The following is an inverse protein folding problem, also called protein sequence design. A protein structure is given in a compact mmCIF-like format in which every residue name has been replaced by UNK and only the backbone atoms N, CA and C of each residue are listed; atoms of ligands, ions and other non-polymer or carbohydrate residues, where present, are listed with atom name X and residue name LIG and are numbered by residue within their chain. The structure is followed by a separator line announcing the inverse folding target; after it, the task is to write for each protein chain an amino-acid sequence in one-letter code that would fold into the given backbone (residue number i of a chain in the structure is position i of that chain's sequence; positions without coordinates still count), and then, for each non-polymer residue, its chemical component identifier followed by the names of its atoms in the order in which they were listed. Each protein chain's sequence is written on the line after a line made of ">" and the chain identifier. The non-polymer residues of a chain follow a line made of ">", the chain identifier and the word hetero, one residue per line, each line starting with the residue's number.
data_IF_917966964830
#
_entry.id   IF_917966964830
#
_cell.length_a   1.000
_cell.length_b   1.000
_cell.length_c   1.000
_cell.angle_alpha   90.00
_cell.angle_beta   90.00
_cell.angle_gamma   90.00
#
_symmetry.space_group_name_H-M   'P 1'
#
loop_
_entity.id
_entity.type
_entity.pdbx_description
1 polymer ?
#
# COMPACT_ATOMS: atom_id res chain seq x y z
N UNK A 1 5.20 39.05 -5.83
CA UNK A 1 6.42 38.81 -5.90
C UNK A 1 6.30 37.51 -6.35
N UNK A 2 7.74 37.70 -7.29
CA UNK A 2 8.14 36.40 -8.27
C UNK A 2 8.38 35.12 -7.82
N UNK A 3 7.52 33.94 -7.82
CA UNK A 3 7.70 32.98 -7.56
C UNK A 3 8.95 32.58 -9.09
N UNK A 4 9.63 32.19 -7.87
CA UNK A 4 11.22 31.62 -8.45
C UNK A 4 11.07 30.55 -8.90
N UNK A 5 10.86 30.08 -10.20
CA UNK A 5 11.49 29.06 -10.49
C UNK A 5 12.10 28.30 -10.34
N UNK A 6 11.52 27.26 -9.44
CA UNK A 6 13.29 26.48 -9.22
C UNK A 6 13.46 25.78 -10.15
N UNK A 7 14.97 25.64 -10.67
CA UNK A 7 15.04 24.82 -11.90
C UNK A 7 15.12 23.42 -11.86
N UNK A 8 14.44 22.48 -12.79
CA UNK A 8 14.32 21.02 -12.86
C UNK A 8 15.73 20.39 -11.94
N UNK A 9 14.95 19.70 -11.45
CA UNK A 9 16.04 18.40 -10.41
C UNK A 9 16.68 17.84 -11.42
N UNK A 10 18.02 18.22 -11.59
CA UNK A 10 18.91 17.39 -12.78
C UNK A 10 19.96 16.19 -12.16
N UNK A 11 19.11 15.75 -11.00
CA UNK A 11 19.64 14.17 -10.71
C UNK A 11 18.63 13.40 -10.28
N UNK A 12 18.64 12.00 -10.50
CA UNK A 12 17.83 10.94 -10.17
C UNK A 12 17.82 11.46 -8.48
N UNK A 13 18.59 11.33 -8.05
CA UNK A 13 19.03 11.50 -6.46
C UNK A 13 18.74 12.44 -5.64
N UNK A 14 18.33 13.56 -6.28
CA UNK A 14 17.72 14.98 -6.11
C UNK A 14 15.75 14.64 -5.93
N UNK A 15 15.58 14.52 -7.01
CA UNK A 15 14.23 13.71 -7.56
C UNK A 15 13.96 12.38 -6.70
N UNK A 16 14.82 11.56 -5.86
CA UNK A 16 14.81 10.49 -4.71
C UNK A 16 14.68 11.34 -3.47
N UNK A 17 15.14 12.45 -3.45
CA UNK A 17 14.73 12.83 -2.14
C UNK A 17 14.17 14.10 -1.45
N UNK A 18 13.86 15.33 -2.64
CA UNK A 18 13.31 16.54 -2.76
C UNK A 18 11.96 16.75 -3.41
N UNK A 19 11.61 15.66 -3.90
CA UNK A 19 9.97 15.13 -4.15
C UNK A 19 9.69 14.93 -3.19
N UNK A 20 8.97 15.80 -2.52
CA UNK A 20 8.14 15.58 -1.30
C UNK A 20 6.74 15.97 -1.54
N UNK A 21 6.03 14.97 -2.05
CA UNK A 21 4.60 15.08 -2.13
C UNK A 21 3.90 15.74 -0.33
N UNK A 22 3.37 16.31 -0.78
CA UNK A 22 2.22 16.93 0.78
C UNK A 22 2.01 15.41 1.65
N UNK A 23 2.92 15.83 2.94
CA UNK A 23 2.15 14.51 3.94
C UNK A 23 1.22 14.01 3.90
N UNK A 24 -0.11 14.75 3.30
CA UNK A 24 -1.45 13.94 3.42
C UNK A 24 -1.71 12.51 2.24
N UNK A 25 0.11 12.72 1.91
CA UNK A 25 -0.50 11.41 0.64
C UNK A 25 -0.15 9.87 1.16
N UNK A 26 -1.19 8.98 0.77
CA UNK A 26 -1.35 7.62 0.96
C UNK A 26 -0.33 7.07 1.08
N UNK A 27 0.55 7.65 -0.26
CA UNK A 27 2.16 6.64 -1.04
C UNK A 27 2.94 7.09 0.18
N UNK A 28 2.82 8.33 0.76
CA UNK A 28 4.25 8.70 1.40
C UNK A 28 5.20 7.41 2.24
N UNK A 29 4.40 6.98 3.30
CA UNK A 29 5.39 5.78 4.08
C UNK A 29 5.87 4.59 3.37
N UNK A 30 5.25 4.38 1.85
CA UNK A 30 5.81 3.01 1.28
C UNK A 30 7.30 4.08 0.41
N UNK A 31 6.70 5.06 0.15
CA UNK A 31 7.70 5.26 -0.88
C UNK A 31 9.20 6.07 0.02
N UNK A 32 8.88 6.58 1.27
CA UNK A 32 9.78 6.57 2.89
C UNK A 32 10.58 5.60 2.96
N UNK A 33 9.66 4.50 2.93
CA UNK A 33 10.36 3.19 3.02
C UNK A 33 11.37 2.88 2.21
N UNK A 34 10.47 2.87 1.22
CA UNK A 34 11.60 2.35 -0.20
C UNK A 34 13.03 3.22 -0.51
N UNK A 35 12.93 4.27 -0.47
CA UNK A 35 13.80 4.91 -0.56
C UNK A 35 15.22 4.69 0.58
N UNK A 36 14.71 5.12 1.82
CA UNK A 36 15.20 4.36 3.31
C UNK A 36 16.19 3.15 2.81
N UNK A 37 15.53 2.09 2.03
CA UNK A 37 16.41 1.10 2.07
C UNK A 37 17.47 0.83 0.92
N UNK A 38 16.65 1.59 -0.06
CA UNK A 38 17.72 2.31 -1.32
C UNK A 38 19.26 2.80 -0.51
N UNK A 39 19.16 3.90 0.50
CA UNK A 39 19.63 4.60 1.11
C UNK A 39 20.77 3.81 1.80
N UNK A 40 20.30 2.46 2.63
CA UNK A 40 20.55 1.72 3.94
C UNK A 40 21.83 1.18 2.90
N UNK A 41 20.89 0.40 1.70
CA UNK A 41 21.58 -0.74 0.72
C UNK A 41 23.02 0.23 0.31
N UNK A 42 23.56 1.55 0.27
CA UNK A 42 24.24 2.26 -0.70
C UNK A 42 24.35 2.27 -1.72
N UNK A 43 23.06 1.83 -2.51
CA UNK A 43 23.04 1.87 -3.88
C UNK A 43 23.17 3.16 -4.49
N UNK A 44 23.81 3.63 -5.32
CA UNK A 44 24.04 4.45 -6.19
C UNK A 44 23.10 4.76 -7.47
N UNK A 45 23.21 5.86 -7.89
CA UNK A 45 21.93 5.73 -8.82
C UNK A 45 22.20 5.38 -9.90
N UNK A 46 23.66 4.83 -10.72
CA UNK A 46 24.17 3.93 -11.44
C UNK A 46 23.56 2.51 -11.81
N UNK A 47 23.82 1.83 -10.07
CA UNK A 47 23.73 0.87 -10.03
C UNK A 47 21.92 0.67 -9.84
N UNK A 48 21.12 1.39 -9.28
CA UNK A 48 19.82 1.09 -9.16
C UNK A 48 19.15 1.43 -10.98
N UNK A 49 19.76 2.29 -11.78
CA UNK A 49 19.61 2.30 -13.41
C UNK A 49 19.54 0.99 -13.59
N UNK A 50 21.00 0.60 -13.49
CA UNK A 50 21.28 -0.87 -13.91
C UNK A 50 20.23 -1.99 -13.35
N UNK A 51 20.46 -1.98 -12.16
CA UNK A 51 18.72 -3.14 -11.97
C UNK A 51 17.53 -3.15 -12.11
N UNK A 52 17.11 -1.37 -12.92
CA UNK A 52 16.09 -1.40 -13.64
C UNK A 52 15.99 -2.18 -14.68
N UNK A 53 16.85 -1.64 -15.10
CA UNK A 53 17.11 -2.06 -17.12
C UNK A 53 17.37 -4.00 -16.72
N UNK A 54 17.99 -4.66 -15.78
CA UNK A 54 17.74 -5.79 -15.43
C UNK A 54 16.54 -6.47 -15.46
N UNK A 55 16.09 -5.83 -14.47
CA UNK A 55 14.21 -6.27 -14.43
C UNK A 55 13.51 -6.22 -15.26
N UNK A 56 13.43 -5.14 -15.81
CA UNK A 56 12.65 -4.93 -17.40
C UNK A 56 13.06 -6.04 -18.59
N UNK A 57 14.40 -6.94 -18.37
CA UNK A 57 14.73 -7.89 -19.31
C UNK A 57 14.31 -8.84 -19.05
N UNK A 58 13.75 -9.11 -17.55
CA UNK A 58 13.26 -10.41 -17.38
C UNK A 58 12.19 -11.16 -17.73
N UNK A 59 12.16 -12.09 -18.37
CA UNK A 59 11.20 -12.77 -19.44
C UNK A 59 10.17 -12.92 -18.54
N UNK A 60 10.03 -13.36 -17.12
CA UNK A 60 8.53 -13.30 -16.49
C UNK A 60 8.06 -12.17 -16.13
N UNK A 61 8.80 -10.70 -16.20
CA UNK A 61 8.70 -9.25 -16.27
C UNK A 61 7.76 -9.07 -17.43
N UNK A 62 8.47 -9.56 -18.81
CA UNK A 62 7.98 -9.31 -20.18
C UNK A 62 6.48 -9.93 -20.28
N UNK A 63 6.16 -11.06 -19.61
CA UNK A 63 4.72 -11.91 -19.86
C UNK A 63 3.50 -10.67 -19.43
N UNK A 64 3.84 -9.74 -18.56
CA UNK A 64 2.30 -8.81 -18.42
C UNK A 64 2.58 -7.80 -19.27
N UNK A 65 3.64 -7.90 -20.12
CA UNK A 65 2.85 -6.78 -21.36
C UNK A 65 2.11 -7.58 -22.56
N UNK A 66 1.00 -7.59 -22.42
CA UNK A 66 -0.18 -8.42 -23.55
C UNK A 66 0.76 -8.06 -25.12
N UNK A 67 1.07 -6.85 -25.20
CA UNK A 67 2.06 -6.60 -26.67
C UNK A 67 3.48 -6.44 -26.04
N UNK A 68 4.35 -7.05 -25.36
CA UNK A 68 5.51 -7.13 -25.17
C UNK A 68 6.29 -6.76 -26.43
N UNK A 69 5.82 -7.13 -27.83
CA UNK A 69 6.46 -6.56 -28.73
C UNK A 69 6.22 -5.37 -29.05
N UNK A 70 5.48 -4.56 -28.98
CA UNK A 70 4.97 -2.97 -29.13
C UNK A 70 5.40 -2.08 -27.67
N UNK A 71 6.18 -2.57 -26.77
CA UNK A 71 7.31 -1.54 -25.76
C UNK A 71 8.42 -2.00 -25.94
N UNK A 72 8.55 -0.79 -26.07
CA UNK A 72 10.53 -0.61 -26.28
C UNK A 72 11.40 -1.14 -25.18
N UNK A 73 12.59 -1.42 -24.39
CA UNK A 73 12.75 -1.30 -23.39
C UNK A 73 13.03 -0.23 -22.43
N UNK A 74 13.25 0.89 -23.22
CA UNK A 74 13.21 2.61 -22.90
C UNK A 74 12.23 2.88 -22.45
N UNK A 75 10.66 2.68 -22.96
CA UNK A 75 9.52 2.31 -22.58
C UNK A 75 9.15 2.34 -21.13
N UNK A 76 9.43 1.13 -20.99
CA UNK A 76 9.75 0.31 -19.94
C UNK A 76 10.47 0.71 -18.91
N UNK A 77 11.68 0.90 -19.06
CA UNK A 77 12.33 1.67 -18.00
C UNK A 77 12.03 2.94 -17.48
N UNK A 78 11.43 4.18 -18.89
CA UNK A 78 10.83 5.30 -18.28
C UNK A 78 9.95 4.99 -17.40
N UNK A 79 8.73 3.97 -17.63
CA UNK A 79 7.66 3.96 -16.94
C UNK A 79 7.89 3.51 -15.21
N UNK A 80 8.95 2.43 -15.17
CA UNK A 80 9.32 2.25 -14.03
C UNK A 80 9.66 3.19 -12.95
N UNK A 81 10.86 4.25 -13.93
CA UNK A 81 11.10 5.18 -13.11
C UNK A 81 10.34 6.22 -12.72
N UNK A 82 9.31 6.39 -13.59
CA UNK A 82 8.28 7.77 -12.93
C UNK A 82 7.54 7.71 -12.05
N UNK A 83 7.02 5.84 -12.22
CA UNK A 83 6.18 5.03 -11.07
C UNK A 83 6.89 4.99 -10.12
N UNK A 84 8.54 5.05 -9.62
CA UNK A 84 9.26 4.82 -8.45
C UNK A 84 9.60 6.11 -8.11
N UNK A 85 9.91 7.17 -8.97
CA UNK A 85 10.69 8.32 -8.47
C UNK A 85 9.86 9.27 -8.97
N UNK A 86 8.69 9.18 -9.49
CA UNK A 86 7.59 10.55 -9.96
C UNK A 86 8.28 10.95 -11.33
N UNK A 87 9.25 10.78 -11.66
CA UNK A 87 9.78 11.23 -12.79
C UNK A 87 10.49 12.55 -12.23
N UNK A 88 10.47 13.10 -13.30
CA UNK A 88 11.38 15.28 -13.63
C UNK A 88 10.51 15.98 -13.35
N UNK A 89 9.09 15.58 -12.80
CA UNK A 89 7.78 16.51 -12.80
C UNK A 89 8.09 16.87 -10.96
N UNK A 90 8.27 17.95 -10.58
CA UNK A 90 8.05 18.19 -9.48
C UNK A 90 6.45 18.79 -9.21
N UNK A 91 6.29 18.36 -7.58
CA UNK A 91 4.88 17.86 -7.54
C UNK A 91 3.57 17.14 -7.88
N UNK A 92 4.25 16.28 -8.78
CA UNK A 92 3.49 15.27 -9.52
C UNK A 92 3.09 14.36 -7.87
N UNK A 93 1.84 14.01 -8.22
CA UNK A 93 1.43 12.93 -6.79
C UNK A 93 1.98 11.69 -7.22
N UNK A 94 3.11 10.74 -7.14
CA UNK A 94 3.27 9.63 -7.61
C UNK A 94 2.18 8.59 -7.02
N UNK A 95 1.80 7.54 -7.60
CA UNK A 95 0.68 6.25 -7.64
C UNK A 95 1.76 5.12 -6.98
N UNK A 96 2.56 5.20 -5.90
CA UNK A 96 2.97 4.62 -5.53
C UNK A 96 2.80 3.51 -4.65
N UNK A 97 1.86 2.76 -5.50
CA UNK A 97 1.01 1.90 -4.81
C UNK A 97 1.60 0.52 -3.72
N UNK A 98 1.13 -0.43 -3.21
CA UNK A 98 1.48 -1.57 -2.59
C UNK A 98 2.26 -2.23 -3.64
N UNK A 99 1.72 -2.70 -4.69
CA UNK A 99 2.46 -3.15 -5.58
C UNK A 99 3.83 -2.66 -6.41
N UNK A 100 3.79 -1.55 -6.44
CA UNK A 100 4.80 -0.67 -6.99
C UNK A 100 6.39 -0.88 -5.85
N UNK A 101 5.66 -0.21 -4.45
CA UNK A 101 6.52 -1.13 -3.14
C UNK A 101 7.06 -2.61 -3.80
N UNK A 102 6.25 -3.20 -3.79
CA UNK A 102 6.78 -4.44 -3.52
C UNK A 102 7.48 -4.90 -5.12
N UNK A 103 7.13 -4.75 -6.20
CA UNK A 103 8.03 -4.72 -7.26
C UNK A 103 9.16 -3.78 -7.06
N UNK A 104 9.51 -2.59 -6.46
CA UNK A 104 10.74 -2.29 -5.89
C UNK A 104 11.33 -3.42 -5.39
N UNK A 105 10.81 -3.58 -4.46
CA UNK A 105 11.72 -5.16 -4.07
C UNK A 105 12.34 -6.03 -4.53
N UNK A 106 11.62 -6.03 -5.39
CA UNK A 106 12.07 -7.03 -6.66
C UNK A 106 12.92 -6.66 -7.28
N UNK A 107 13.13 -5.49 -7.46
CA UNK A 107 14.45 -4.91 -8.15
C UNK A 107 15.56 -4.73 -7.36
N UNK A 108 15.84 -4.55 -6.10
CA UNK A 108 16.35 -4.44 -4.77
C UNK A 108 16.67 -6.22 -4.44
N UNK A 109 16.59 -6.59 -5.68
CA UNK A 109 16.80 -8.58 -5.38
C UNK A 109 16.33 -8.78 -3.60
N UNK A 110 15.29 -8.32 -3.35
CA UNK A 110 14.82 -8.73 -1.65
C UNK A 110 13.91 -10.00 -1.82
N UNK A 111 14.06 -11.01 -0.81
CA UNK A 111 13.64 -12.66 -1.38
C UNK A 111 12.32 -12.80 0.08
N UNK A 112 12.50 -12.12 1.08
CA UNK A 112 11.62 -11.84 2.37
C UNK A 112 11.32 -10.80 2.35
N UNK A 113 10.12 -10.33 3.05
CA UNK A 113 9.40 -9.05 3.46
C UNK A 113 8.33 -9.08 4.47
N UNK A 114 8.89 -9.02 5.96
CA UNK A 114 7.90 -9.25 7.02
C UNK A 114 7.47 -7.88 7.42
N UNK A 115 6.39 -7.52 7.67
CA UNK A 115 5.65 -6.23 7.78
C UNK A 115 5.30 -6.57 9.45
N UNK A 116 5.48 -5.06 10.33
CA UNK A 116 5.55 -5.09 11.46
C UNK A 116 4.93 -3.77 11.99
N UNK A 117 3.62 -4.07 12.72
CA UNK A 117 2.76 -2.73 12.76
C UNK A 117 2.48 -2.53 14.30
N UNK A 118 2.82 -1.30 15.43
CA UNK A 118 2.72 -1.07 16.57
C UNK A 118 1.63 -0.15 16.51
N UNK A 119 -0.07 -0.65 16.40
CA UNK A 119 -1.24 0.32 16.19
C UNK A 119 -1.16 1.19 17.72
N UNK A 120 -1.41 2.63 17.38
CA UNK A 120 -2.63 2.76 18.62
C UNK A 120 -3.51 3.51 18.41
N UNK A 121 -4.40 3.07 19.67
CA UNK A 121 -5.68 3.10 19.13
C UNK A 121 -6.69 4.30 20.35
N UNK A 122 -7.46 4.85 19.75
CA UNK A 122 -8.65 5.84 20.60
C UNK A 122 -7.75 6.72 21.24
N UNK A 123 -8.40 7.60 22.22
CA UNK A 123 -7.71 8.01 23.48
C UNK A 123 -7.11 7.94 24.40
N UNK A 124 -6.81 6.12 24.58
CA UNK A 124 -6.51 5.80 25.70
C UNK A 124 -5.20 5.00 25.16
N UNK A 125 -4.71 5.60 23.93
CA UNK A 125 -3.54 5.05 23.98
C UNK A 125 -3.06 3.19 23.64
N UNK A 126 -4.52 3.00 23.68
CA UNK A 126 -4.76 1.31 23.47
C UNK A 126 -3.70 0.60 22.72
N UNK A 127 -2.64 0.23 22.77
CA UNK A 127 -1.73 -0.61 21.80
C UNK A 127 -1.85 -2.06 21.77
N UNK A 128 -1.40 -2.11 19.72
CA UNK A 128 -1.36 -3.56 19.28
C UNK A 128 -0.48 -3.79 18.12
N UNK A 129 0.76 -5.25 18.99
CA UNK A 129 1.36 -5.39 18.06
C UNK A 129 1.24 -6.28 17.14
N UNK A 130 0.87 -6.44 15.98
CA UNK A 130 1.07 -7.54 14.85
C UNK A 130 2.40 -7.62 13.88
N UNK A 131 2.42 -8.78 13.35
CA UNK A 131 3.47 -9.08 12.19
C UNK A 131 2.97 -10.06 11.02
N UNK A 132 3.39 -9.87 9.93
CA UNK A 132 3.17 -11.08 8.83
C UNK A 132 4.33 -10.67 8.13
N UNK A 133 4.90 -11.83 7.11
CA UNK A 133 5.62 -11.80 6.26
C UNK A 133 5.36 -12.54 4.90
N UNK A 134 5.74 -12.05 3.87
CA UNK A 134 5.38 -13.13 2.43
C UNK A 134 6.88 -12.63 1.65
N UNK A 135 6.99 -13.86 0.65
CA UNK A 135 7.52 -13.86 -0.42
C UNK A 135 7.78 -13.15 -1.55
N UNK A 136 8.68 -12.22 -1.50
CA UNK A 136 8.58 -10.72 -2.79
C UNK A 136 8.09 -11.03 -3.79
N UNK A 137 9.25 -12.03 -4.24
CA UNK A 137 8.61 -12.26 -6.16
C UNK A 137 7.02 -13.35 -6.01
N UNK A 138 7.16 -14.04 -5.15
CA UNK A 138 6.05 -14.52 -5.40
C UNK A 138 4.64 -13.58 -5.07
N UNK A 139 4.66 -13.02 -4.02
CA UNK A 139 3.61 -11.50 -4.06
C UNK A 139 3.26 -10.53 -5.61
N UNK A 140 4.93 -10.15 -5.71
CA UNK A 140 4.72 -9.32 -7.43
C UNK A 140 4.07 -10.41 -8.57
N UNK A 141 4.75 -11.74 -8.40
CA UNK A 141 3.67 -12.69 -9.57
C UNK A 141 2.46 -12.63 -9.17
N UNK A 142 1.96 -13.03 -8.04
CA UNK A 142 0.22 -13.04 -7.59
C UNK A 142 0.14 -11.46 -8.25
N UNK A 143 0.47 -10.39 -7.87
CA UNK A 143 -0.02 -8.96 -8.31
C UNK A 143 0.33 -8.94 -9.85
N UNK A 144 1.32 -9.85 -10.67
CA UNK A 144 0.80 -9.60 -12.03
C UNK A 144 -0.02 -10.05 -12.93
N UNK A 145 -0.45 -11.69 -12.07
CA UNK A 145 -0.94 -12.41 -13.20
C UNK A 145 -2.66 -11.95 -12.76
N UNK A 146 -3.09 -10.83 -11.78
CA UNK A 146 -4.18 -10.30 -11.97
C UNK A 146 -4.35 -9.33 -13.08
N UNK A 147 -3.23 -8.51 -13.63
CA UNK A 147 -3.29 -7.54 -14.53
C UNK A 147 -3.57 -8.08 -15.58
N UNK A 148 -3.44 -9.68 -16.05
CA UNK A 148 -3.98 -10.43 -17.14
C UNK A 148 -5.03 -11.08 -17.22
N UNK A 149 -5.85 -11.06 -16.11
CA UNK A 149 -6.74 -11.85 -15.43
C UNK A 149 -8.41 -10.81 -15.36
N UNK A 150 -8.77 -10.34 -16.90
CA UNK A 150 -10.07 -9.40 -16.93
C UNK A 150 -11.24 -11.06 -16.03
N UNK A 151 -10.49 -12.29 -15.75
CA UNK A 151 -11.06 -13.44 -15.98
C UNK A 151 -11.00 -14.30 -14.26
N UNK A 152 -10.69 -14.03 -13.25
CA UNK A 152 -10.76 -14.44 -12.03
C UNK A 152 -11.46 -13.25 -11.16
N UNK A 153 -12.06 -12.26 -11.02
CA UNK A 153 -12.60 -12.02 -10.06
C UNK A 153 -13.26 -13.02 -8.98
N UNK A 154 -12.20 -13.04 -8.07
CA UNK A 154 -13.21 -13.66 -6.45
C UNK A 154 -14.80 -13.83 -6.79
N UNK A 155 -15.32 -14.83 -6.43
CA UNK A 155 -16.77 -14.97 -6.40
C UNK A 155 -17.20 -15.48 -5.27
N UNK A 156 -17.81 -14.03 -4.90
CA UNK A 156 -18.77 -14.29 -3.20
C UNK A 156 -20.26 -14.83 -3.74
N UNK A 157 -20.83 -15.29 -3.32
CA UNK A 157 -22.16 -16.01 -2.71
C UNK A 157 -23.22 -15.39 -1.93
N UNK A 158 -22.18 -14.74 -0.92
CA UNK A 158 -23.17 -13.72 -0.24
C UNK A 158 -22.65 -12.51 -0.11
N UNK A 159 -24.05 -11.54 0.77
CA UNK A 159 -23.13 -10.09 0.65
C UNK A 159 -21.94 -9.73 1.47
N UNK A 160 -21.42 -8.88 1.19
CA UNK A 160 -20.23 -8.34 1.97
C UNK A 160 -20.49 -8.31 3.37
N UNK A 161 -21.05 -7.91 3.93
CA UNK A 161 -21.26 -7.93 5.59
C UNK A 161 -21.56 -9.17 5.98
N UNK A 162 -21.96 -10.10 5.47
CA UNK A 162 -21.91 -11.34 5.87
C UNK A 162 -20.72 -12.31 5.55
N UNK A 163 -20.13 -12.15 4.99
CA UNK A 163 -18.67 -12.65 4.70
C UNK A 163 -17.49 -11.82 5.83
N UNK A 164 -18.04 -10.61 5.67
CA UNK A 164 -16.77 -9.84 6.81
C UNK A 164 -17.23 -10.34 8.60
N UNK A 165 -18.61 -10.65 8.40
CA UNK A 165 -18.75 -11.20 9.90
C UNK A 165 -18.89 -12.35 10.10
N UNK A 166 -18.28 -13.52 9.25
CA UNK A 166 -18.08 -14.61 9.07
C UNK A 166 -17.13 -14.76 9.73
N UNK A 167 -15.66 -13.67 8.85
CA UNK A 167 -13.91 -13.68 9.18
C UNK A 167 -13.93 -13.07 10.38
N UNK A 168 -15.11 -12.36 11.15
CA UNK A 168 -14.59 -11.71 12.36
C UNK A 168 -15.08 -13.21 12.93
N UNK A 169 -15.85 -13.36 13.18
CA UNK A 169 -16.39 -14.52 14.54
C UNK A 169 -15.68 -15.70 14.20
N UNK A 170 -14.74 -15.74 13.21
CA UNK A 170 -13.73 -17.12 12.75
C UNK A 170 -11.76 -16.58 12.77
N UNK A 171 -12.11 -15.39 13.69
CA UNK A 171 -10.85 -14.41 13.35
C UNK A 171 -9.25 -15.31 13.05
N UNK A 172 -9.63 -16.25 13.86
CA UNK A 172 -8.24 -17.01 13.82
C UNK A 172 -8.23 -18.14 12.60
N UNK A 173 -8.96 -18.70 11.89
CA UNK A 173 -9.08 -19.38 10.95
C UNK A 173 -8.94 -18.66 9.53
N UNK A 174 -9.35 -17.17 9.57
CA UNK A 174 -9.63 -16.36 8.98
C UNK A 174 -7.82 -15.97 8.53
N UNK A 175 -7.24 -15.69 9.71
CA UNK A 175 -5.80 -14.90 9.62
C UNK A 175 -4.75 -16.23 9.13
N UNK A 176 -5.25 -17.60 9.06
CA UNK A 176 -3.97 -18.27 8.93
C UNK A 176 -4.73 -19.00 7.59
N UNK A 177 -5.68 -19.29 7.41
CA UNK A 177 -6.37 -19.71 5.90
C UNK A 177 -7.12 -19.44 4.89
N UNK A 178 -7.47 -18.38 5.19
CA UNK A 178 -8.62 -17.58 4.14
C UNK A 178 -7.66 -16.49 3.53
N UNK A 179 -7.52 -15.55 4.05
CA UNK A 179 -6.20 -14.44 3.91
C UNK A 179 -5.03 -14.53 3.34
N UNK A 180 -4.60 -14.46 1.74
CA UNK A 180 -3.83 -14.38 1.25
C UNK A 180 -2.97 -13.49 1.16
N UNK A 181 -3.50 -12.49 0.75
CA UNK A 181 -2.71 -10.90 1.16
C UNK A 181 -1.99 -10.24 2.06
N UNK A 182 -0.85 -10.00 2.46
CA UNK A 182 -0.53 -9.81 3.65
C UNK A 182 -1.41 -8.54 4.48
N UNK A 183 -1.40 -7.63 3.93
CA UNK A 183 -2.16 -6.51 4.52
C UNK A 183 -3.22 -7.09 4.71
N UNK A 184 -4.05 -7.65 4.25
CA UNK A 184 -5.21 -8.43 5.07
C UNK A 184 -4.91 -9.28 6.19
N UNK A 185 -3.99 -10.09 5.99
CA UNK A 185 -3.56 -10.72 7.33
C UNK A 185 -3.39 -9.53 8.82
N UNK A 186 -2.61 -8.45 8.04
CA UNK A 186 -2.40 -7.44 9.10
C UNK A 186 -3.81 -6.97 9.74
N UNK A 187 -4.77 -6.50 8.95
CA UNK A 187 -5.89 -5.99 9.09
C UNK A 187 -6.43 -7.18 10.08
N UNK A 188 -6.86 -8.29 9.92
CA UNK A 188 -7.16 -8.69 10.58
C UNK A 188 -6.90 -9.56 12.03
N UNK A 189 -5.24 -9.03 12.23
CA UNK A 189 -4.70 -9.74 12.92
C UNK A 189 -4.95 -8.56 14.46
N UNK A 190 -4.96 -6.57 13.29
CA UNK A 190 -5.45 -5.87 14.30
C UNK A 190 -6.94 -6.30 15.20
N UNK A 191 -7.70 -6.57 13.99
CA UNK A 191 -9.02 -7.18 14.68
C UNK A 191 -9.04 -7.75 16.02
N UNK A 192 -8.52 -8.89 15.60
CA UNK A 192 -8.33 -10.21 16.81
C UNK A 192 -7.32 -9.29 18.05
N UNK A 193 -6.14 -8.71 17.79
CA UNK A 193 -5.46 -8.25 18.77
C UNK A 193 -6.46 -6.54 20.14
N UNK A 194 -6.88 -6.52 19.14
CA UNK A 194 -8.00 -5.57 19.65
C UNK A 194 -9.50 -5.94 20.60
N UNK A 195 -9.60 -7.38 19.85
CA UNK A 195 -10.83 -8.22 20.62
C UNK A 195 -12.14 -7.61 19.90
N UNK A 196 -11.96 -7.27 18.52
CA UNK A 196 -12.94 -6.45 17.61
C UNK A 196 -14.16 -8.03 16.98
N UNK A 197 -15.04 -7.30 17.51
CA UNK A 197 -16.17 -8.58 17.07
C UNK A 197 -17.12 -7.91 16.18
N UNK A 198 -18.60 -8.49 15.59
CA UNK A 198 -19.08 -8.00 14.65
C UNK A 198 -19.67 -6.75 15.07
N UNK A 199 -20.22 -6.82 15.88
CA UNK A 199 -21.05 -5.44 16.40
C UNK A 199 -20.11 -4.33 16.60
N UNK A 200 -18.67 -4.51 17.64
CA UNK A 200 -17.98 -3.29 17.17
C UNK A 200 -17.78 -3.08 16.31
N UNK A 201 -17.18 -3.85 14.89
CA UNK A 201 -17.08 -3.28 13.73
C UNK A 201 -17.94 -2.68 13.03
N UNK A 202 -19.39 -3.26 12.87
CA UNK A 202 -20.38 -2.68 12.73
C UNK A 202 -20.51 -1.31 12.93
N UNK A 203 -20.16 -0.84 14.20
CA UNK A 203 -20.08 0.12 15.05
C UNK A 203 -19.63 1.28 14.47
N UNK A 204 -18.17 0.73 14.37
CA UNK A 204 -17.05 1.56 13.77
C UNK A 204 -16.78 2.03 12.40
N UNK A 205 -17.15 1.01 11.91
CA UNK A 205 -17.33 1.45 10.12
C UNK A 205 -18.46 2.49 10.01
N UNK A 206 -19.67 2.37 10.81
CA UNK A 206 -20.56 3.12 10.52
C UNK A 206 -20.38 4.76 11.25
N UNK A 207 -19.58 4.62 12.66
CA UNK A 207 -18.59 5.72 12.86
C UNK A 207 -17.92 6.57 12.12
N UNK A 208 -17.38 5.81 11.38
CA UNK A 208 -16.29 6.18 10.57
C UNK A 208 -16.68 6.92 9.46
N UNK A 209 -17.52 6.47 8.79
CA UNK A 209 -18.12 7.12 7.74
C UNK A 209 -19.57 8.09 7.98
N UNK A 210 -19.79 8.01 9.36
CA UNK A 210 -20.53 9.31 9.81
C UNK A 210 -19.89 10.44 10.58
N UNK A 211 -18.75 10.77 10.25
CA UNK A 211 -17.82 11.44 10.66
C UNK A 211 -17.74 12.09 9.31
N UNK A 212 -18.07 13.44 9.92
CA UNK A 212 -18.30 14.65 8.28
C UNK A 212 -16.68 15.25 8.28
N UNK A 213 -15.56 14.83 9.42
CA UNK A 213 -14.65 15.21 9.35
C UNK A 213 -14.00 14.53 8.48
N UNK A 214 -13.92 12.90 8.35
CA UNK A 214 -13.24 12.15 7.65
C UNK A 214 -14.05 11.56 6.67
N UNK A 215 -15.42 11.67 6.05
CA UNK A 215 -16.30 11.38 5.38
C UNK A 215 -17.43 12.49 5.75
N UNK A 216 -17.08 13.82 4.34
CA UNK A 216 -17.73 14.97 4.19
C UNK A 216 -18.95 14.30 3.31
N UNK A 217 -19.22 13.40 2.75
CA UNK A 217 -20.18 12.91 2.10
C UNK A 217 -21.85 13.06 2.78
N UNK A 218 -23.03 13.32 1.61
CA UNK A 218 -24.34 12.74 1.51
C UNK A 218 -24.87 11.62 2.17
N UNK A 219 -25.63 11.38 3.04
CA UNK A 219 -25.93 10.00 3.09
C UNK A 219 -25.66 9.15 2.92
N UNK A 220 -26.83 8.99 1.29
CA UNK A 220 -26.18 8.22 0.38
C UNK A 220 -25.08 7.87 0.31
N UNK A 221 -24.04 8.71 0.17
CA UNK A 221 -23.09 8.19 -0.20
C UNK A 221 -21.67 7.93 1.36
N UNK A 222 -22.36 7.71 1.81
CA UNK A 222 -22.01 6.91 3.40
C UNK A 222 -22.21 6.00 3.24
N UNK A 223 -23.24 5.12 2.91
CA UNK A 223 -23.85 3.99 3.13
C UNK A 223 -23.14 2.81 1.96
N UNK A 224 -22.78 3.57 0.77
CA UNK A 224 -21.67 3.38 -0.24
C UNK A 224 -20.46 3.01 0.27
N UNK A 225 -19.74 3.98 0.98
CA UNK A 225 -18.51 3.75 1.33
C UNK A 225 -18.39 2.98 2.60
N UNK A 226 -19.33 2.76 3.26
CA UNK A 226 -19.27 1.50 4.61
C UNK A 226 -19.31 0.10 3.52
N UNK A 227 -20.15 -0.07 2.57
CA UNK A 227 -20.41 -1.11 1.83
C UNK A 227 -19.05 -1.24 0.69
N UNK A 228 -18.21 -0.17 0.43
CA UNK A 228 -16.91 -0.60 -0.65
C UNK A 228 -16.08 -0.58 1.01
N UNK A 229 -15.77 -0.56 1.39
CA UNK A 229 -15.16 -1.10 3.08
C UNK A 229 -15.60 -2.29 3.15
N UNK A 230 -16.85 -2.79 3.36
CA UNK A 230 -16.62 -4.45 3.36
C UNK A 230 -16.02 -5.08 1.88
N UNK A 231 -16.33 -4.99 1.28
CA UNK A 231 -16.26 -5.23 -0.18
C UNK A 231 -14.44 -5.49 -0.27
N UNK A 232 -13.57 -4.39 0.34
CA UNK A 232 -12.05 -4.17 0.70
C UNK A 232 -11.79 -5.54 1.23
N UNK A 233 -12.68 -5.67 2.37
CA UNK A 233 -12.15 -6.56 3.40
C UNK A 233 -12.52 -7.90 3.38
N UNK A 234 -13.74 -8.16 2.31
CA UNK A 234 -14.13 -9.25 1.75
C UNK A 234 -13.21 -10.22 0.83
N UNK A 235 -12.31 -9.55 0.47
CA UNK A 235 -11.35 -10.06 -0.93
C UNK A 235 -10.67 -10.47 -0.14
N UNK A 236 -9.85 -11.72 -0.56
CA UNK A 236 -8.57 -12.27 0.03
C UNK A 236 -7.26 -12.86 -0.65
N UNK A 237 -7.04 -12.41 -1.55
CA UNK A 237 -5.96 -12.21 -2.41
C UNK A 237 -5.14 -10.66 -2.82
N UNK A 238 -5.91 -9.30 -2.83
CA UNK A 238 -5.84 -8.32 -3.00
C UNK A 238 -6.49 -7.66 -2.10
N UNK A 239 -5.50 -6.16 -1.76
CA UNK A 239 -6.31 -4.80 -1.37
C UNK A 239 -5.30 -3.71 -1.56
N UNK A 240 -5.92 -3.07 -1.84
CA UNK A 240 -5.14 -1.18 -1.76
C UNK A 240 -4.26 -0.83 -0.55
N UNK A 241 -3.00 -0.08 -0.74
CA UNK A 241 -2.74 0.59 0.24
C UNK A 241 -3.82 1.76 0.88
N UNK A 242 -4.51 2.54 0.11
CA UNK A 242 -5.01 3.69 0.43
C UNK A 242 -6.16 2.53 1.12
N UNK A 243 -6.85 1.20 0.98
CA UNK A 243 -7.98 0.52 1.52
C UNK A 243 -7.36 0.33 2.76
N UNK A 244 -6.01 -0.01 3.38
CA UNK A 244 -5.63 -0.74 4.42
C UNK A 244 -5.60 0.25 5.00
N UNK A 245 -5.16 1.58 4.84
CA UNK A 245 -5.07 2.54 6.15
C UNK A 245 -6.52 3.13 6.38
N UNK A 246 -7.55 3.41 5.17
CA UNK A 246 -9.08 3.44 5.33
C UNK A 246 -9.69 2.90 6.65
N UNK A 247 -9.01 1.09 6.56
CA UNK A 247 -9.81 0.22 7.59
C UNK A 247 -8.95 0.60 8.64
N UNK A 248 -7.50 0.72 9.01
CA UNK A 248 -7.30 0.81 10.36
C UNK A 248 -7.63 1.92 10.94
N UNK A 249 -8.03 3.13 9.78
CA UNK A 249 -8.69 4.26 10.64
C UNK A 249 -10.24 4.33 11.18
N UNK A 250 -10.93 3.62 10.01
CA UNK A 250 -12.09 3.07 10.79
C UNK A 250 -12.39 2.25 11.58
N UNK A 251 -11.06 1.21 12.36
CA UNK A 251 -10.87 0.96 13.51
C UNK A 251 -10.61 1.41 14.65
N UNK A 252 -10.84 3.31 14.28
CA UNK A 252 -10.48 3.97 15.61
C UNK A 252 -8.48 3.73 15.89
N UNK A 253 -7.48 3.27 14.96
CA UNK A 253 -6.32 3.69 14.81
C UNK A 253 -6.08 5.19 14.38
N UNK A 254 -5.38 5.46 15.39
CA UNK A 254 -5.04 6.98 15.37
C UNK A 254 -3.55 7.32 14.84
N UNK A 255 -2.62 6.36 14.86
CA UNK A 255 -1.17 6.56 14.73
C UNK A 255 -0.39 5.04 14.44
N UNK A 256 0.39 4.24 13.92
CA UNK A 256 1.17 2.96 14.29
C UNK A 256 1.98 3.59 13.84
N UNK A 257 2.86 2.38 14.41
CA UNK A 257 4.63 2.06 14.10
C UNK A 257 4.47 1.39 12.86
N UNK A 258 5.15 1.33 11.60
CA UNK A 258 5.37 0.18 10.59
C UNK A 258 6.80 -0.19 10.49
N UNK A 259 7.35 -1.45 10.84
CA UNK A 259 8.46 -1.86 9.96
C UNK A 259 8.29 -2.62 8.91
N UNK A 260 9.31 -2.32 8.25
CA UNK A 260 9.85 -3.34 7.14
C UNK A 260 10.89 -3.93 7.10
N UNK A 261 10.80 -5.29 7.65
CA UNK A 261 12.02 -6.13 7.79
C UNK A 261 12.50 -6.76 5.81
N UNK A 262 13.42 -6.54 5.46
CA UNK A 262 13.87 -7.18 4.32
C UNK A 262 14.99 -8.63 4.43
N UNK A 263 14.52 -9.64 3.90
CA UNK A 263 16.03 -9.92 3.37
C UNK A 263 16.95 -10.27 1.74
N UNK A 264 17.90 -9.76 1.56
CA UNK A 264 18.62 -10.09 0.26
C UNK A 264 18.98 -10.84 -0.49
N UNK A 265 19.18 -11.17 -1.36
CA UNK A 265 19.39 -12.49 -1.78
C UNK A 265 20.76 -13.57 -1.34
N UNK A 266 21.62 -12.15 -1.08
CA UNK A 266 22.92 -12.36 -0.10
C UNK A 266 22.55 -12.80 1.09
N UNK A 267 21.92 -12.44 1.94
CA UNK A 267 21.38 -13.06 3.20
C UNK A 267 21.18 -12.55 4.06
N UNK A 268 22.00 -10.86 3.71
CA UNK A 268 21.90 -9.34 4.58
C UNK A 268 20.45 -9.38 4.95
N UNK A 269 20.32 -8.67 6.06
CA UNK A 269 19.23 -8.11 6.19
C UNK A 269 18.91 -6.68 6.83
N UNK A 270 17.70 -6.10 6.35
CA UNK A 270 17.34 -4.34 6.11
C UNK A 270 16.26 -4.23 7.29
N UNK A 271 16.31 -2.92 7.35
CA UNK A 271 14.89 -2.99 8.32
C UNK A 271 14.67 -1.37 8.14
N UNK A 272 13.78 -0.91 8.29
CA UNK A 272 13.70 0.65 8.01
C UNK A 272 12.01 0.57 8.48
N UNK A 273 12.08 1.90 9.54
CA UNK A 273 10.93 1.83 10.58
C UNK A 273 10.52 3.56 10.32
N UNK A 274 8.84 3.98 10.42
CA UNK A 274 8.09 4.84 10.04
C UNK A 274 6.99 5.24 11.04
N UNK A 275 6.63 6.68 11.77
CA UNK A 275 5.46 6.89 12.17
C UNK A 275 4.49 7.42 11.37
N UNK A 276 3.47 6.89 11.19
CA UNK A 276 2.67 6.96 10.07
C UNK A 276 1.13 7.62 11.17
N UNK A 277 1.40 9.34 11.75
CA UNK A 277 -0.18 10.05 12.34
C UNK A 277 -0.92 9.65 11.06
N UNK A 278 -1.88 8.72 11.45
CA UNK A 278 -2.87 7.92 10.65
C UNK A 278 -4.27 9.25 11.10
N UNK A 279 -4.51 9.58 11.98
CA UNK A 279 -5.53 10.61 12.52
C UNK A 279 -5.73 12.03 11.38
N UNK A 280 -4.49 11.95 10.67
CA UNK A 280 -4.28 13.48 10.04
C UNK A 280 -4.70 13.03 8.54
N UNK A 281 -4.50 11.85 7.91
CA UNK A 281 -5.05 11.25 6.96
C UNK A 281 -6.30 11.76 6.26
N UNK A 282 -6.81 12.12 5.18
CA UNK A 282 -8.07 12.57 4.77
C UNK A 282 -8.33 11.73 3.52
N UNK A 283 -8.82 10.54 3.41
CA UNK A 283 -9.08 9.90 2.02
C UNK A 283 -10.29 9.95 1.68
N UNK A 284 -11.10 11.33 2.07
CA UNK A 284 -12.68 11.41 1.56
C UNK A 284 -12.71 13.08 1.36
N UNK A 285 -12.47 13.59 -0.04
CA UNK A 285 -13.28 14.68 -0.18
C UNK A 285 -14.21 15.08 -0.64
N UNK A 286 -14.24 16.43 0.02
CA UNK A 286 -15.71 16.76 -1.06
C UNK A 286 -15.92 17.58 -2.41
N UNK A 287 -14.58 17.08 -2.78
CA UNK A 287 -14.40 17.46 -4.31
C UNK A 287 -13.82 16.44 -4.84
N UNK A 288 -14.49 15.16 -5.47
CA UNK A 288 -13.52 13.88 -6.06
C UNK A 288 -13.65 14.57 -7.49
N UNK A 289 -13.87 15.39 -7.69
CA UNK A 289 -12.88 16.44 -9.00
C UNK A 289 -11.71 16.99 -8.81
N UNK A 290 -11.11 16.99 -7.74
CA UNK A 290 -9.95 17.85 -7.65
C UNK A 290 -9.29 17.36 -7.11
N UNK A 291 -8.32 16.32 -7.44
CA UNK A 291 -6.79 15.79 -7.08
C UNK A 291 -5.82 16.87 -7.81
N UNK A 292 -5.06 17.41 -6.92
CA UNK A 292 -3.45 18.03 -8.15
C UNK A 292 -3.24 16.89 -8.93
#
# INVERSE_FOLDING_TARGET
>A
MDDEKKPPLNSTREQIWHGTPPASDSSYPLRKAYWNLVKLMGISDGIWKDLIRQHVNDPEYLKQFRDSKLTTMTDRVNRLNTSLTGGSVRNLTVDFTWKRFIEGLVILEMQTLTVTLLTKRGSFDTKCFVFDSTFVREDFIKNLRNENRKKRKERFEHPASYDVNEYVANIDHTIEHVMKHILLRLIYKVIRGYKIDGDKLERWTTNYVNNPKLCPGTSSKRGDRRNNMKQAMRHTEAITWRWFLIILQALDVREFEITFKVRHRSGREYEVSDDVPLATYRFWSSNETEQP
#
